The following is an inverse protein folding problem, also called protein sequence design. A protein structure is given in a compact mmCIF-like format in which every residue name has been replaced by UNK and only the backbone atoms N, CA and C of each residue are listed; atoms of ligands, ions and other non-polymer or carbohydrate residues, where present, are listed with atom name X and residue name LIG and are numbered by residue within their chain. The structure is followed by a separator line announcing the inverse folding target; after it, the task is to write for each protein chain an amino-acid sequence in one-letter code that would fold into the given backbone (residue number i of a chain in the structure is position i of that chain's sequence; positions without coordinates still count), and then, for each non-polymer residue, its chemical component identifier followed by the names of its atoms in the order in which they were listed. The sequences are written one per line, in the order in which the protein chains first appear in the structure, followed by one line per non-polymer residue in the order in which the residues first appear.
data_IF_306269606093
#
_entry.id   IF_306269606093
#
_cell.length_a   1.000
_cell.length_b   1.000
_cell.length_c   1.000
_cell.angle_alpha   90.00
_cell.angle_beta   90.00
_cell.angle_gamma   90.00
#
_symmetry.space_group_name_H-M   'P 1'
#
loop_
_entity.id
_entity.type
_entity.pdbx_description
1 polymer ?
#
# COMPACT_ATOMS: atom_id res chain seq x y z
N UNK A 1 -4.98 -2.46 -20.86
CA UNK A 1 -5.14 -1.48 -21.65
C UNK A 1 -6.29 -0.89 -21.52
N UNK A 2 -6.37 0.77 -21.81
CA UNK A 2 -7.83 0.89 -20.76
C UNK A 2 -8.28 1.51 -22.92
N UNK A 3 -9.44 1.46 -22.99
CA UNK A 3 -9.85 1.61 -24.46
C UNK A 3 -11.26 2.39 -23.84
N UNK A 4 -11.46 3.80 -25.15
CA UNK A 4 -12.66 4.41 -25.05
C UNK A 4 -13.40 3.67 -26.16
N UNK A 5 -14.64 3.61 -25.61
CA UNK A 5 -15.93 2.74 -26.52
C UNK A 5 -17.15 3.97 -26.53
N UNK A 6 -18.15 3.35 -27.39
CA UNK A 6 -19.43 3.78 -27.02
C UNK A 6 -19.79 3.57 -25.77
N UNK A 7 -20.10 3.11 -24.97
CA UNK A 7 -20.47 2.53 -23.66
C UNK A 7 -19.35 3.24 -22.79
N UNK A 8 -18.35 4.03 -22.69
CA UNK A 8 -17.89 4.41 -21.80
C UNK A 8 -16.41 3.82 -22.16
N UNK A 9 -15.87 3.85 -20.78
CA UNK A 9 -14.56 2.90 -20.66
C UNK A 9 -13.96 2.26 -20.41
N UNK A 10 -13.63 1.14 -21.04
CA UNK A 10 -13.21 -0.19 -20.85
C UNK A 10 -12.06 -0.69 -20.22
N UNK A 11 -11.77 -1.08 -18.99
CA UNK A 11 -10.79 -1.51 -18.70
C UNK A 11 -10.39 -2.92 -18.93
N UNK A 12 -9.42 -3.27 -19.14
CA UNK A 12 -8.89 -4.49 -19.65
C UNK A 12 -7.30 -4.69 -18.91
N UNK A 13 -7.53 -5.30 -17.20
CA UNK A 13 -6.27 -5.60 -16.50
C UNK A 13 -6.33 -7.21 -16.51
N UNK A 14 -5.04 -7.36 -16.31
CA UNK A 14 -4.61 -9.16 -16.74
C UNK A 14 -4.19 -9.38 -15.60
N UNK A 15 -4.80 -9.76 -14.19
CA UNK A 15 -4.09 -10.04 -12.93
C UNK A 15 -3.25 -11.00 -13.03
N UNK A 16 -2.97 -12.15 -13.52
CA UNK A 16 -2.30 -13.32 -13.95
C UNK A 16 -0.89 -13.11 -14.21
N UNK A 17 -1.16 -11.48 -15.14
CA UNK A 17 0.28 -10.67 -15.27
C UNK A 17 0.65 -10.26 -14.67
N UNK A 18 -0.40 -9.30 -14.07
CA UNK A 18 0.42 -8.21 -13.19
C UNK A 18 0.82 -8.24 -11.86
N UNK A 19 0.04 -9.68 -11.28
CA UNK A 19 0.61 -10.07 -10.25
C UNK A 19 2.06 -10.65 -9.90
N UNK A 20 2.83 -11.26 -11.25
CA UNK A 20 4.28 -11.75 -11.14
C UNK A 20 4.78 -10.77 -11.58
N UNK A 21 4.53 -9.54 -12.33
CA UNK A 21 5.13 -8.70 -12.16
C UNK A 21 5.68 -7.50 -11.39
N UNK A 22 4.78 -7.49 -10.13
CA UNK A 22 4.59 -6.81 -9.05
C UNK A 22 5.59 -7.50 -8.10
N UNK A 23 5.39 -9.11 -8.03
CA UNK A 23 6.20 -9.65 -6.96
C UNK A 23 7.76 -9.91 -7.67
N UNK A 24 8.41 -9.70 -8.85
CA UNK A 24 9.10 -9.43 -9.41
C UNK A 24 9.88 -8.42 -8.57
N UNK A 25 9.61 -7.10 -8.90
CA UNK A 25 10.61 -5.52 -9.00
C UNK A 25 9.99 -5.24 -7.71
N UNK A 26 9.09 -5.43 -6.45
CA UNK A 26 8.65 -4.82 -5.63
C UNK A 26 9.48 -4.22 -4.65
N UNK A 27 10.31 -5.33 -4.28
CA UNK A 27 11.45 -5.60 -3.38
C UNK A 27 12.69 -4.80 -3.68
N UNK A 28 12.61 -4.41 -5.21
CA UNK A 28 14.19 -3.12 -5.87
C UNK A 28 13.37 -2.04 -6.07
N UNK A 29 12.03 -1.41 -6.18
CA UNK A 29 11.69 -0.29 -6.37
C UNK A 29 11.45 0.43 -4.72
N UNK A 30 11.18 -0.31 -3.64
CA UNK A 30 11.17 0.29 -2.63
C UNK A 30 12.49 0.59 -1.77
N UNK A 31 13.47 -0.81 -2.10
CA UNK A 31 14.90 -0.50 -1.87
C UNK A 31 15.83 0.64 -1.85
N UNK A 32 15.22 0.79 -3.52
CA UNK A 32 15.63 1.88 -4.37
C UNK A 32 15.53 3.47 -3.76
N UNK A 33 14.23 3.55 -3.02
CA UNK A 33 14.02 4.98 -2.72
C UNK A 33 14.51 4.62 -1.58
N UNK A 34 14.09 3.96 -0.68
CA UNK A 34 14.53 4.26 1.12
C UNK A 34 16.50 4.07 1.03
N UNK A 35 17.19 3.66 -0.39
CA UNK A 35 18.18 3.82 -0.15
C UNK A 35 18.77 5.37 -0.48
N UNK A 36 17.93 6.00 -1.49
CA UNK A 36 18.34 7.42 -1.81
C UNK A 36 17.64 7.71 -0.56
N UNK A 37 17.20 7.99 0.15
CA UNK A 37 16.78 8.52 1.35
C UNK A 37 17.75 8.56 2.83
N UNK A 38 18.58 7.53 2.35
CA UNK A 38 19.87 6.76 3.21
C UNK A 38 19.15 6.12 5.07
N UNK A 39 17.47 6.05 4.41
CA UNK A 39 17.01 5.19 5.59
C UNK A 39 16.62 3.84 5.42
N UNK A 40 17.68 3.18 6.88
CA UNK A 40 18.07 1.70 7.02
C UNK A 40 17.32 1.07 7.93
N UNK A 41 16.10 1.02 6.83
CA UNK A 41 14.76 0.00 7.94
C UNK A 41 14.35 -1.54 7.05
N UNK A 42 14.14 -2.71 8.04
CA UNK A 42 13.69 -3.96 7.83
C UNK A 42 11.95 -3.47 7.21
N UNK A 43 11.70 -4.44 6.50
CA UNK A 43 10.22 -4.41 5.98
C UNK A 43 9.25 -4.90 6.91
N UNK A 44 9.61 -5.04 8.00
CA UNK A 44 8.63 -5.42 9.37
C UNK A 44 8.35 -4.00 10.19
N UNK A 45 9.67 -3.35 10.12
CA UNK A 45 9.11 -2.00 10.82
C UNK A 45 8.68 -0.76 10.37
N UNK A 46 8.42 -1.07 8.58
CA UNK A 46 7.70 0.29 8.11
C UNK A 46 6.35 -0.44 8.12
N UNK A 47 5.49 0.97 8.64
CA UNK A 47 3.82 0.67 8.15
C UNK A 47 3.67 0.49 6.71
N UNK A 48 2.74 0.67 6.37
CA UNK A 48 2.58 -0.07 5.08
C UNK A 48 1.39 0.29 4.17
N UNK A 49 1.05 1.11 3.41
CA UNK A 49 -0.33 1.42 3.09
C UNK A 49 -0.44 1.33 1.76
N UNK A 50 -0.86 0.07 1.19
CA UNK A 50 -0.74 -0.38 -0.53
C UNK A 50 -2.17 -0.74 -0.83
N UNK A 51 -2.23 0.05 -2.19
CA UNK A 51 -3.15 0.09 -2.79
C UNK A 51 -3.99 -1.50 -3.18
N UNK A 52 -4.88 -1.45 -2.67
CA UNK A 52 -5.83 -3.20 -2.71
C UNK A 52 -6.22 -3.08 -3.79
N UNK A 53 -6.22 -3.43 -4.82
CA UNK A 53 -7.14 -3.65 -5.94
C UNK A 53 -7.29 -4.57 -6.13
N UNK A 54 -7.05 -6.09 -5.63
CA UNK A 54 -7.40 -7.20 -5.32
C UNK A 54 -6.83 -7.95 -4.37
N UNK A 55 -7.02 -8.89 -3.44
CA UNK A 55 -6.90 -9.21 -2.31
C UNK A 55 -5.52 -10.18 -2.65
N UNK A 56 -5.86 -10.89 -4.16
CA UNK A 56 -4.41 -11.73 -4.34
C UNK A 56 -3.17 -10.87 -4.35
N UNK A 57 -3.53 -9.48 -4.87
CA UNK A 57 -1.97 -8.47 -5.24
C UNK A 57 -1.16 -8.68 -3.59
N UNK A 58 -2.04 -8.11 -3.08
CA UNK A 58 -1.65 -8.52 -1.37
C UNK A 58 -0.91 -9.52 -1.00
N UNK A 59 -1.85 -10.48 -1.13
CA UNK A 59 -1.10 -11.89 -0.74
C UNK A 59 0.91 -12.41 -1.07
N UNK A 60 0.65 -11.43 -2.47
CA UNK A 60 2.19 -11.64 -3.34
C UNK A 60 3.11 -10.98 -2.72
N UNK A 61 2.26 -9.73 -2.54
CA UNK A 61 4.06 -8.65 -2.12
C UNK A 61 3.63 -9.50 -0.54
N UNK A 62 3.21 -9.69 0.61
CA UNK A 62 3.62 -10.24 1.64
C UNK A 62 4.38 -11.11 1.89
N UNK A 63 3.80 -12.15 0.75
CA UNK A 63 4.46 -13.08 0.37
C UNK A 63 6.44 -12.91 0.02
N UNK A 64 5.96 -11.96 -1.18
CA UNK A 64 7.42 -11.51 -2.12
C UNK A 64 8.25 -11.03 -0.48
N UNK A 65 7.98 -10.12 0.38
CA UNK A 65 9.04 -9.76 1.20
C UNK A 65 8.85 -9.91 2.88
N UNK A 66 7.84 -11.15 2.92
CA UNK A 66 8.00 -11.76 4.24
C UNK A 66 7.58 -11.07 5.37
N UNK A 67 6.37 -10.17 5.12
CA UNK A 67 5.73 -9.38 5.71
C UNK A 67 5.31 -10.17 7.02
N UNK A 68 5.28 -9.55 8.21
CA UNK A 68 4.68 -9.95 9.26
C UNK A 68 3.11 -10.15 9.29
N UNK A 69 2.39 -11.14 9.84
CA UNK A 69 0.76 -11.21 10.23
C UNK A 69 0.38 -9.61 10.36
N UNK A 70 -0.35 -8.80 9.42
CA UNK A 70 -1.07 -7.76 9.91
C UNK A 70 -0.31 -6.52 9.41
N UNK A 71 0.56 -6.90 9.02
CA UNK A 71 1.18 -5.24 7.73
C UNK A 71 0.79 -4.56 6.86
N UNK A 72 -0.01 -5.67 6.36
CA UNK A 72 -1.23 -4.96 4.99
C UNK A 72 -2.62 -4.97 5.66
N UNK A 73 -3.16 -5.33 7.53
CA UNK A 73 -4.21 -5.39 7.28
C UNK A 73 -5.00 -4.11 7.28
N UNK A 74 -4.49 -2.81 7.00
CA UNK A 74 -5.08 -1.46 7.08
C UNK A 74 -5.74 -1.52 5.72
N UNK A 75 -4.70 -2.38 4.18
CA UNK A 75 -5.69 -2.72 2.68
C UNK A 75 -6.33 -3.55 2.26
N UNK A 76 -6.28 -4.59 3.91
CA UNK A 76 -7.02 -5.38 3.33
C UNK A 76 -8.20 -5.40 3.92
N UNK A 77 -8.75 -4.46 4.72
CA UNK A 77 -9.85 -3.90 5.64
C UNK A 77 -10.51 -2.85 4.39
N UNK A 78 -9.40 -1.93 4.10
CA UNK A 78 -10.35 -0.89 2.97
C UNK A 78 -10.56 -2.14 1.95
N UNK A 79 -10.47 -2.96 1.36
CA UNK A 79 -10.60 -3.77 0.36
C UNK A 79 -11.87 -4.20 0.53
N UNK A 80 -11.86 -4.98 1.82
CA UNK A 80 -12.92 -5.79 2.21
C UNK A 80 -15.03 -4.67 2.48
N UNK A 81 -14.67 -3.73 2.63
CA UNK A 81 -15.33 -2.88 3.42
C UNK A 81 -16.02 -2.10 2.51
N UNK A 82 -15.15 -1.79 1.60
CA UNK A 82 -15.39 -0.36 0.41
C UNK A 82 -15.06 -0.67 -1.15
N UNK A 83 -14.62 -2.11 -1.14
CA UNK A 83 -13.88 -2.41 -2.47
C UNK A 83 -12.77 -1.87 -3.24
N UNK A 84 -12.43 -2.21 -4.23
CA UNK A 84 -11.48 -1.48 -4.89
C UNK A 84 -12.08 0.16 -5.39
N UNK A 85 -12.43 1.20 -5.32
CA UNK A 85 -12.53 2.40 -5.30
C UNK A 85 -11.44 3.20 -6.19
N UNK A 86 -11.10 2.34 -6.92
CA UNK A 86 -9.57 2.99 -7.87
C UNK A 86 -8.54 4.02 -7.35
N UNK A 87 -8.29 5.16 -7.70
CA UNK A 87 -6.84 6.31 -7.04
C UNK A 87 -7.10 6.47 -5.27
N UNK A 88 -8.73 6.36 -5.27
CA UNK A 88 -9.20 6.92 -4.01
C UNK A 88 -8.95 5.94 -2.83
N UNK A 89 -8.63 4.73 -2.94
CA UNK A 89 -8.52 3.76 -2.35
C UNK A 89 -7.24 3.52 -1.62
N UNK A 90 -6.26 4.17 -1.93
CA UNK A 90 -4.96 4.42 -0.75
C UNK A 90 -4.72 5.38 0.27
N UNK A 91 -6.23 6.41 -0.59
CA UNK A 91 -5.95 7.03 0.23
C UNK A 91 -7.07 6.66 1.85
N UNK A 92 -7.66 5.67 1.32
CA UNK A 92 -8.61 5.59 2.62
C UNK A 92 -7.64 4.26 3.26
N UNK A 93 -6.80 3.69 2.66
CA UNK A 93 -6.03 2.76 3.43
C UNK A 93 -4.93 3.40 4.44
N UNK A 94 -4.67 4.63 3.68
CA UNK A 94 -3.75 5.64 4.54
C UNK A 94 -4.07 6.33 6.19
N UNK A 95 -5.87 7.18 6.12
CA UNK A 95 -6.48 6.94 6.89
C UNK A 95 -6.40 5.70 7.97
N UNK A 96 -7.26 4.58 7.39
CA UNK A 96 -7.31 3.37 8.26
C UNK A 96 -5.81 2.72 9.07
N UNK A 97 -4.80 2.89 8.09
CA UNK A 97 -3.39 2.69 8.89
C UNK A 97 -3.06 3.64 10.20
N UNK A 98 -3.57 5.23 9.68
CA UNK A 98 -3.57 5.99 10.85
C UNK A 98 -4.48 5.75 12.06
N UNK A 99 -5.70 5.67 11.76
CA UNK A 99 -6.50 5.04 12.98
C UNK A 99 -5.97 3.53 13.76
N UNK A 100 -5.14 2.74 13.30
CA UNK A 100 -4.32 1.66 13.72
C UNK A 100 -3.22 2.18 14.64
N UNK A 101 -2.13 3.24 13.98
CA UNK A 101 -1.51 3.64 14.64
C UNK A 101 -2.28 4.50 15.93
N UNK A 102 -3.12 4.54 15.90
CA UNK A 102 -3.72 5.38 17.19
C UNK A 102 -4.17 4.84 18.21
N UNK A 103 -5.24 3.72 17.45
CA UNK A 103 -5.89 3.42 18.44
C UNK A 103 -5.39 1.44 18.99
N UNK A 104 -4.46 1.02 18.07
CA UNK A 104 -4.20 -0.05 17.96
C UNK A 104 -3.17 -0.59 18.66
N UNK A 105 -2.32 0.96 18.19
CA UNK A 105 -1.04 0.81 19.05
C UNK A 105 -0.09 0.24 17.78
N UNK A 106 -0.04 0.35 16.56
CA UNK A 106 0.54 0.14 15.53
C UNK A 106 1.70 0.87 15.65
N UNK A 107 2.89 0.28 15.68
CA UNK A 107 3.96 1.12 15.45
C UNK A 107 5.02 1.55 14.38
N UNK A 108 5.47 2.43 14.25
CA UNK A 108 6.30 2.52 12.67
C UNK A 108 6.50 4.10 12.47
N UNK A 109 8.05 4.60 12.32
CA UNK A 109 8.45 5.82 12.07
C UNK A 109 8.49 5.78 10.52
N UNK A 110 8.84 5.11 9.60
CA UNK A 110 8.66 4.92 8.53
C UNK A 110 7.93 4.13 7.91
N UNK A 111 7.58 4.47 6.54
CA UNK A 111 6.17 3.44 6.35
C UNK A 111 6.73 3.69 4.64
N UNK A 112 5.85 3.00 4.11
CA UNK A 112 5.65 3.10 2.33
C UNK A 112 3.87 3.17 1.69
N UNK A 113 3.92 4.10 0.83
CA UNK A 113 2.59 4.11 0.57
C UNK A 113 3.24 3.30 -1.14
N UNK A 114 2.04 2.87 -1.69
CA UNK A 114 2.00 1.76 -2.99
C UNK A 114 0.72 1.63 -3.32
N UNK A 115 1.04 2.57 -4.64
CA UNK A 115 0.16 2.45 -6.08
C UNK A 115 0.58 2.07 -7.34
N UNK A 116 -0.31 0.95 -7.98
CA UNK A 116 -0.66 0.31 -9.25
C UNK A 116 -0.68 0.62 -10.45
N UNK A 117 -0.64 1.17 -11.34
CA UNK A 117 -1.28 1.60 -12.83
C UNK A 117 -1.31 0.99 -14.13
N UNK A 118 -1.94 1.14 -14.98
CA UNK A 118 -1.71 1.16 -16.21
C UNK A 118 -0.47 1.42 -17.33
N UNK A 119 -0.44 0.50 -17.80
CA UNK A 119 1.10 0.64 -18.68
C UNK A 119 2.79 -0.49 -18.01
N UNK A 120 1.38 -0.46 -16.88
CA UNK A 120 2.35 -1.53 -15.63
C UNK A 120 3.12 -0.54 -14.93
N UNK A 121 3.06 -0.06 -13.78
CA UNK A 121 3.58 0.98 -13.26
C UNK A 121 3.60 0.96 -11.49
N UNK A 122 4.57 1.23 -10.75
CA UNK A 122 4.31 0.74 -9.40
C UNK A 122 4.74 2.78 -9.02
N UNK A 123 4.07 2.88 -8.11
CA UNK A 123 3.84 4.29 -7.96
C UNK A 123 4.05 3.97 -6.23
N UNK A 124 5.91 4.64 -5.84
CA UNK A 124 6.29 4.26 -4.34
C UNK A 124 6.24 5.62 -3.84
N UNK A 125 6.36 5.75 -2.52
CA UNK A 125 6.11 6.95 -1.43
C UNK A 125 6.19 6.10 -0.27
N UNK A 126 7.90 6.58 0.06
CA UNK A 126 8.56 6.62 1.49
C UNK A 126 7.79 7.68 2.19
N UNK A 127 7.19 7.37 3.66
CA UNK A 127 6.66 8.95 4.63
C UNK A 127 7.45 8.54 5.92
N UNK A 128 7.28 9.70 6.61
CA UNK A 128 7.81 9.36 7.77
C UNK A 128 6.47 9.81 8.66
N UNK A 129 5.72 9.22 9.40
CA UNK A 129 4.83 9.60 10.34
C UNK A 129 5.75 10.46 11.65
N UNK A 130 4.82 11.59 11.75
CA UNK A 130 4.99 12.79 12.66
C UNK A 130 4.71 12.11 14.06
N UNK A 131 5.13 12.85 15.08
CA UNK A 131 5.77 11.93 16.29
C UNK A 131 4.04 12.38 16.98
N UNK A 132 3.50 12.87 16.60
CA UNK A 132 1.87 13.40 17.13
C UNK A 132 1.01 12.65 17.16
N UNK A 133 1.06 11.63 16.43
CA UNK A 133 -0.28 10.63 16.57
C UNK A 133 -0.89 10.75 17.57
N UNK A 134 0.01 9.78 19.11
CA UNK A 134 -0.30 9.45 19.99
C UNK A 134 -1.19 11.30 21.30
N UNK A 135 -0.82 11.91 20.49
CA UNK A 135 -1.10 13.42 21.32
C UNK A 135 -2.32 14.10 21.50
N UNK A 136 -2.79 13.61 20.18
CA UNK A 136 -4.11 14.33 19.21
C UNK A 136 -5.62 14.08 20.30
N UNK A 137 -5.63 13.18 20.79
CA UNK A 137 -6.68 12.31 21.10
C UNK A 137 -6.67 12.40 22.77
N UNK A 138 -5.60 12.71 23.28
CA UNK A 138 -5.50 12.26 25.35
C UNK A 138 -5.81 13.50 25.58
N UNK A 139 -6.72 14.65 24.90
CA UNK A 139 -6.95 15.72 25.20
C UNK A 139 -8.55 15.93 24.32
N UNK A 140 -9.35 14.80 24.48
CA UNK A 140 -11.00 14.92 24.31
C UNK A 140 -11.27 14.16 25.66
#
# INVERSE_FOLDING_TARGET
MIKTGEGGIYHQLSMRELVPIVAQNIEQCISDELKQLGVGVEWNDLFWAMHPGVNALLDHVDQALMLDPGKLAASRTVLREYGNMLSATVIFVLDEQRRRMEEDGEEGVWGVMLGFGHGFTIETMVMHATSNLKQKYARM
#
